data_IF_013766658329
#
_entry.id   IF_013766658329
#
_cell.length_a   1.000
_cell.length_b   1.000
_cell.length_c   1.000
_cell.angle_alpha   90.00
_cell.angle_beta   90.00
_cell.angle_gamma   90.00
#
_symmetry.space_group_name_H-M   'P 1'
#
loop_
_entity.id
_entity.type
_entity.pdbx_description
1 polymer ?
#
# COMPACT_ATOMS: atom_id res chain seq x y z
N UNK A 1 -27.54 -47.09 53.15
CA UNK A 1 -26.37 -46.59 52.42
C UNK A 1 -26.61 -46.31 51.07
N UNK A 2 -27.00 -44.85 50.70
CA UNK A 2 -27.16 -44.50 48.86
C UNK A 2 -25.94 -44.59 48.42
N UNK A 3 -24.79 -45.40 47.43
CA UNK A 3 -23.74 -45.38 46.66
C UNK A 3 -23.88 -44.18 45.61
N UNK A 4 -23.90 -43.29 45.49
CA UNK A 4 -23.77 -42.48 44.22
C UNK A 4 -22.69 -42.68 43.62
N UNK A 5 -22.64 -43.13 42.61
CA UNK A 5 -21.77 -43.62 41.99
C UNK A 5 -21.77 -42.24 40.34
N UNK A 6 -20.26 -41.45 40.95
CA UNK A 6 -19.38 -40.50 40.42
C UNK A 6 -18.95 -40.69 38.93
N UNK A 7 -19.61 -40.77 38.07
CA UNK A 7 -19.05 -41.00 36.65
C UNK A 7 -18.41 -40.07 36.54
N UNK A 8 -17.20 -40.03 36.47
CA UNK A 8 -15.79 -39.53 36.03
C UNK A 8 -15.88 -39.33 34.67
N UNK A 9 -16.50 -37.78 34.00
CA UNK A 9 -16.31 -38.16 32.38
C UNK A 9 -14.84 -37.35 32.23
N UNK A 10 -14.09 -38.02 31.71
CA UNK A 10 -12.74 -37.94 31.26
C UNK A 10 -13.19 -37.24 29.45
N UNK A 11 -12.70 -35.46 29.52
CA UNK A 11 -13.20 -35.08 28.51
C UNK A 11 -11.74 -34.51 27.94
N UNK A 12 -11.44 -35.45 26.93
CA UNK A 12 -9.72 -35.67 26.22
C UNK A 12 -10.30 -34.26 25.40
N UNK A 13 -9.32 -33.58 26.08
CA UNK A 13 -9.46 -32.20 25.17
C UNK A 13 -8.41 -32.75 24.14
N UNK A 14 -8.72 -32.95 22.73
CA UNK A 14 -7.81 -32.79 21.78
C UNK A 14 -6.52 -31.61 21.05
N UNK A 15 -5.62 -31.07 21.95
CA UNK A 15 -4.91 -29.98 21.92
C UNK A 15 -4.22 -30.45 20.07
N UNK A 16 -5.24 -29.73 18.92
CA UNK A 16 -4.58 -30.10 17.79
C UNK A 16 -2.96 -29.00 17.92
N UNK A 17 -1.66 -30.06 17.76
CA UNK A 17 -0.82 -29.12 17.55
C UNK A 17 -0.63 -28.15 16.69
N UNK A 18 -0.66 -26.44 16.89
CA UNK A 18 -0.15 -25.59 15.21
C UNK A 18 0.58 -26.28 14.86
N UNK A 19 0.88 -26.40 13.74
CA UNK A 19 2.02 -26.66 12.71
C UNK A 19 2.41 -25.45 12.08
N UNK A 20 3.24 -24.58 12.40
CA UNK A 20 3.40 -23.63 11.46
C UNK A 20 4.37 -24.10 9.94
N UNK A 21 4.16 -23.24 9.25
CA UNK A 21 4.54 -23.35 7.87
C UNK A 21 4.01 -22.76 6.71
N UNK A 22 4.11 -22.40 5.41
CA UNK A 22 3.42 -22.00 4.79
C UNK A 22 2.10 -22.45 4.31
N UNK A 23 1.32 -21.50 4.33
CA UNK A 23 -0.14 -21.83 4.16
C UNK A 23 -0.38 -21.70 3.26
N UNK A 24 0.03 -21.65 2.19
CA UNK A 24 -0.83 -20.76 0.35
C UNK A 24 -0.10 -22.09 -0.23
N UNK A 25 -1.20 -23.02 -0.97
CA UNK A 25 -1.24 -24.19 -1.57
C UNK A 25 -1.01 -23.57 -3.16
N UNK A 26 -0.75 -21.96 -3.48
CA UNK A 26 0.30 -21.53 -4.42
C UNK A 26 1.37 -21.84 -4.26
N UNK A 27 2.09 -21.23 -3.28
CA UNK A 27 3.63 -21.67 -2.70
C UNK A 27 4.37 -22.98 -3.30
N UNK A 28 5.74 -22.70 -3.30
CA UNK A 28 6.76 -23.76 -4.23
C UNK A 28 6.81 -24.57 -2.71
N UNK A 29 6.88 -24.50 -1.26
CA UNK A 29 7.48 -24.69 -0.30
C UNK A 29 5.82 -25.05 0.62
N UNK A 30 4.28 -24.88 0.05
CA UNK A 30 3.45 -25.37 0.72
C UNK A 30 3.57 -26.62 1.37
N UNK A 31 2.95 -26.62 2.85
CA UNK A 31 3.11 -27.68 3.89
C UNK A 31 1.35 -28.03 4.21
N UNK A 32 1.27 -28.71 3.07
CA UNK A 32 -0.64 -28.97 4.17
C UNK A 32 -0.81 -29.07 5.41
N UNK A 33 0.24 -29.71 6.76
CA UNK A 33 -0.23 -29.81 7.32
C UNK A 33 -0.04 -28.60 8.37
N UNK A 34 0.44 -27.28 7.64
CA UNK A 34 0.86 -26.23 8.40
C UNK A 34 -0.90 -25.35 9.10
N UNK A 35 -0.77 -25.14 9.75
CA UNK A 35 -2.48 -24.76 10.53
C UNK A 35 -2.11 -22.74 10.67
N UNK A 36 -0.85 -22.59 11.03
CA UNK A 36 -0.45 -21.22 11.20
C UNK A 36 0.68 -20.91 10.01
N UNK A 37 0.54 -19.52 9.44
CA UNK A 37 1.22 -19.33 8.45
C UNK A 37 2.45 -18.38 9.41
N UNK A 38 3.67 -18.87 8.93
CA UNK A 38 5.04 -18.19 9.40
C UNK A 38 5.53 -17.19 8.56
N UNK A 39 5.07 -16.76 7.35
CA UNK A 39 5.71 -15.61 6.50
C UNK A 39 6.61 -16.47 5.43
N UNK A 40 7.02 -17.82 5.78
CA UNK A 40 8.04 -18.72 4.60
C UNK A 40 7.82 -18.75 3.52
N UNK A 41 6.28 -18.65 2.90
CA UNK A 41 5.95 -18.97 1.38
C UNK A 41 6.68 -18.24 0.22
N UNK A 42 7.13 -19.33 -0.63
CA UNK A 42 8.24 -18.65 -1.57
C UNK A 42 8.09 -19.01 -2.49
N UNK A 43 7.34 -17.93 -3.61
CA UNK A 43 6.59 -18.32 -5.38
C UNK A 43 7.60 -17.90 -6.49
N UNK A 44 6.92 -18.70 -7.05
CA UNK A 44 7.58 -18.52 -8.66
C UNK A 44 7.96 -16.72 -9.00
N UNK A 45 8.56 -16.41 -9.86
CA UNK A 45 8.81 -15.53 -10.25
C UNK A 45 7.73 -15.43 -11.29
N UNK A 46 6.92 -14.55 -11.41
CA UNK A 46 5.78 -14.08 -12.32
C UNK A 46 5.81 -12.97 -13.08
N UNK A 47 4.84 -12.85 -14.40
CA UNK A 47 4.90 -11.83 -15.13
C UNK A 47 3.25 -11.24 -15.50
N UNK A 48 3.21 -10.61 -14.89
CA UNK A 48 1.29 -9.74 -15.64
C UNK A 48 1.29 -8.71 -16.35
N UNK A 49 0.21 -8.64 -17.42
CA UNK A 49 0.31 -7.82 -17.85
C UNK A 49 -1.22 -6.93 -17.57
N UNK A 50 -1.48 -5.67 -17.77
CA UNK A 50 -2.55 -4.86 -18.16
C UNK A 50 -3.66 -5.29 -18.36
N UNK A 51 -4.65 -5.38 -18.19
CA UNK A 51 -6.16 -6.06 -18.22
C UNK A 51 -6.71 -4.85 -19.72
N UNK A 52 -6.21 -3.52 -19.26
CA UNK A 52 -6.44 -2.85 -20.22
C UNK A 52 -5.58 -1.46 -19.74
N UNK A 53 -5.75 0.10 -20.44
CA UNK A 53 -5.00 0.79 -20.22
C UNK A 53 -5.15 2.22 -21.03
N UNK A 54 -5.65 2.92 -20.20
CA UNK A 54 -6.56 4.39 -20.69
C UNK A 54 -5.18 5.80 -20.53
N UNK A 55 -5.20 6.60 -21.40
CA UNK A 55 -4.45 8.00 -21.08
C UNK A 55 -5.05 8.62 -20.07
N UNK A 56 -4.22 9.34 -18.91
CA UNK A 56 -4.93 10.18 -18.25
C UNK A 56 -5.06 12.14 -18.96
N UNK A 57 -5.86 12.01 -18.55
CA UNK A 57 -5.97 13.92 -19.41
C UNK A 57 -4.89 14.61 -18.92
N UNK A 58 -4.41 14.95 -19.99
CA UNK A 58 -3.53 16.14 -20.22
C UNK A 58 -3.47 17.48 -18.71
N UNK A 59 -4.74 17.00 -18.23
CA UNK A 59 -5.00 18.44 -17.37
C UNK A 59 -3.99 17.95 -16.09
N UNK A 60 -3.40 16.88 -16.32
CA UNK A 60 -3.37 16.10 -14.48
C UNK A 60 -1.56 15.82 -15.15
N UNK A 61 -0.46 17.08 -14.54
CA UNK A 61 0.86 16.31 -15.69
C UNK A 61 1.55 15.00 -14.92
N UNK A 62 1.43 14.66 -13.94
CA UNK A 62 1.97 13.96 -12.99
C UNK A 62 0.73 13.25 -11.96
N UNK A 63 0.65 11.73 -11.29
CA UNK A 63 0.28 11.40 -10.24
C UNK A 63 1.11 10.54 -9.48
N UNK A 64 1.22 10.97 -7.97
CA UNK A 64 1.80 10.49 -7.17
C UNK A 64 1.31 8.95 -6.12
N UNK A 65 -0.18 9.25 -5.80
CA UNK A 65 -1.18 8.88 -4.87
C UNK A 65 -2.00 8.41 -5.92
N UNK A 66 -2.66 7.34 -5.60
CA UNK A 66 -4.06 7.62 -6.12
C UNK A 66 -5.10 6.57 -4.90
N UNK A 67 -6.03 6.80 -4.88
CA UNK A 67 -7.07 6.42 -3.92
C UNK A 67 -8.33 6.13 -4.52
N UNK A 68 -9.15 4.63 -4.15
CA UNK A 68 -10.70 4.31 -4.73
C UNK A 68 -11.82 5.21 -3.63
N UNK A 69 -12.44 5.78 -4.40
CA UNK A 69 -13.46 6.92 -3.23
C UNK A 69 -14.61 7.32 -4.37
N UNK A 70 -15.58 7.12 -3.19
CA UNK A 70 -17.22 8.11 -4.35
C UNK A 70 -17.11 7.25 -5.49
N UNK A 71 -16.99 5.78 -5.96
CA UNK A 71 -17.01 5.72 -7.47
C UNK A 71 -15.91 6.37 -8.55
N UNK A 72 -15.28 6.65 -8.04
CA UNK A 72 -14.00 7.44 -8.72
C UNK A 72 -12.54 6.91 -8.37
N UNK A 73 -11.15 6.89 -8.87
CA UNK A 73 -9.98 7.58 -8.76
C UNK A 73 -9.49 8.57 -8.34
N UNK A 74 -9.47 8.59 -7.47
CA UNK A 74 -8.67 10.08 -6.87
C UNK A 74 -6.79 10.40 -6.90
N UNK A 75 -6.57 11.19 -7.11
CA UNK A 75 -5.29 11.30 -7.52
C UNK A 75 -4.45 12.75 -6.97
N UNK A 76 -3.14 13.10 -7.00
CA UNK A 76 -3.04 14.32 -6.57
C UNK A 76 -1.21 14.15 -7.58
N UNK A 77 -1.04 15.40 -8.17
CA UNK A 77 0.46 16.13 -8.75
C UNK A 77 1.51 16.03 -7.69
N UNK A 78 2.50 15.86 -7.61
CA UNK A 78 3.67 15.66 -7.03
C UNK A 78 3.70 16.91 -6.22
N UNK A 79 3.74 17.89 -7.18
CA UNK A 79 4.34 19.89 -6.45
C UNK A 79 3.54 20.63 -6.63
N UNK A 80 3.30 21.58 -5.89
CA UNK A 80 2.72 23.24 -5.97
C UNK A 80 1.09 23.45 -5.68
N UNK A 81 0.29 22.05 -6.56
CA UNK A 81 -0.78 22.27 -7.11
C UNK A 81 -1.74 21.25 -5.61
N UNK A 82 -2.35 21.92 -4.99
CA UNK A 82 -3.47 21.53 -4.19
C UNK A 82 -4.59 20.80 -4.32
N UNK A 83 -4.51 20.30 -5.59
CA UNK A 83 -5.93 19.95 -6.25
C UNK A 83 -5.97 18.15 -6.07
N UNK A 84 -7.15 17.89 -5.59
CA UNK A 84 -7.52 15.98 -5.78
C UNK A 84 -8.39 16.16 -6.89
N UNK A 85 -7.84 15.24 -7.78
CA UNK A 85 -8.39 14.56 -9.34
C UNK A 85 -9.15 13.55 -9.03
N UNK A 86 -10.60 14.03 -9.34
CA UNK A 86 -10.93 12.71 -8.95
C UNK A 86 -11.54 12.14 -10.43
N UNK A 87 -11.04 11.17 -11.22
CA UNK A 87 -11.31 10.61 -12.64
C UNK A 87 -11.98 9.02 -12.75
N UNK A 88 -13.09 8.66 -13.69
CA UNK A 88 -13.16 7.35 -13.97
C UNK A 88 -11.97 6.59 -14.17
N UNK A 89 -12.44 4.86 -14.35
CA UNK A 89 -11.48 4.26 -14.96
C UNK A 89 -11.37 4.62 -16.34
N UNK A 90 -11.91 4.92 -17.24
CA UNK A 90 -11.46 5.56 -18.69
C UNK A 90 -10.27 6.57 -18.65
N UNK A 91 -9.88 7.03 -17.67
CA UNK A 91 -8.89 8.15 -17.46
C UNK A 91 -9.38 9.47 -17.53
N UNK A 92 -10.51 10.09 -17.21
CA UNK A 92 -11.00 11.10 -17.96
C UNK A 92 -11.18 11.45 -16.40
N UNK A 93 -11.06 13.08 -15.89
CA UNK A 93 -11.84 13.89 -14.94
C UNK A 93 -13.05 14.10 -14.78
N UNK A 94 -13.62 13.78 -13.80
CA UNK A 94 -14.70 13.93 -13.56
C UNK A 94 -15.20 14.90 -12.31
N UNK A 95 -14.52 14.99 -11.51
CA UNK A 95 -14.20 16.03 -9.96
C UNK A 95 -12.97 16.58 -9.71
N UNK A 96 -13.17 17.48 -9.45
CA UNK A 96 -11.88 18.75 -8.58
C UNK A 96 -12.26 18.78 -7.55
N UNK A 97 -11.60 18.99 -6.44
CA UNK A 97 -11.87 19.02 -4.85
C UNK A 97 -10.59 20.06 -4.67
N UNK A 98 -10.28 21.00 -4.72
CA UNK A 98 -9.04 22.06 -3.81
C UNK A 98 -9.03 21.92 -2.54
N UNK A 99 -7.74 21.90 -1.72
CA UNK A 99 -7.44 22.03 0.02
C UNK A 99 -6.51 23.53 0.06
N UNK A 100 -7.87 24.01 0.46
CA UNK A 100 -7.23 25.54 0.70
C UNK A 100 -6.33 25.80 2.04
N UNK A 101 -5.74 26.49 1.93
CA UNK A 101 -4.66 26.63 3.39
C UNK A 101 -3.62 25.83 3.52
N UNK A 102 -3.61 24.75 2.77
CA UNK A 102 -2.26 23.60 2.56
C UNK A 102 -1.04 24.38 1.78
N UNK A 103 0.27 23.84 1.82
CA UNK A 103 1.05 23.82 0.76
C UNK A 103 1.31 22.55 0.49
N UNK A 104 1.78 22.67 -0.72
CA UNK A 104 2.06 21.11 -1.51
C UNK A 104 3.47 20.80 -1.88
N UNK A 105 4.53 20.68 -0.79
CA UNK A 105 5.95 20.48 -1.36
C UNK A 105 6.51 19.26 -1.91
N UNK A 106 6.18 18.85 -1.74
CA UNK A 106 6.39 16.94 -2.15
C UNK A 106 5.34 16.25 -1.48
N UNK A 107 4.27 15.87 -2.14
CA UNK A 107 2.91 15.07 -1.83
C UNK A 107 2.95 14.22 -2.78
N UNK A 108 3.41 12.90 -2.17
CA UNK A 108 3.91 11.90 -2.77
C UNK A 108 2.66 10.69 -2.49
N UNK A 109 2.13 10.75 -1.82
CA UNK A 109 1.29 9.46 -1.87
C UNK A 109 -0.27 10.43 -1.06
N UNK A 110 -1.20 9.32 -1.18
CA UNK A 110 -2.98 9.55 -0.98
C UNK A 110 -3.51 8.42 -0.20
N UNK A 111 -3.80 8.13 0.69
CA UNK A 111 -4.86 7.36 1.46
C UNK A 111 -5.88 7.34 1.99
N UNK A 112 -6.92 6.49 2.89
CA UNK A 112 -8.11 6.70 3.40
C UNK A 112 -8.40 5.66 4.35
N UNK A 113 -8.98 6.09 5.07
CA UNK A 113 -9.88 5.23 6.15
C UNK A 113 -11.56 5.29 6.04
N UNK A 114 -12.30 4.70 6.91
CA UNK A 114 -13.42 4.77 6.73
C UNK A 114 -13.92 6.32 6.91
N UNK A 115 -13.70 7.39 7.52
CA UNK A 115 -14.03 8.73 7.66
C UNK A 115 -12.89 9.77 7.12
N UNK A 116 -11.79 9.66 7.01
CA UNK A 116 -10.75 10.34 6.80
C UNK A 116 -10.21 9.58 5.06
N UNK A 117 -9.35 10.96 4.65
CA UNK A 117 -8.85 11.01 3.49
C UNK A 117 -7.18 11.34 3.74
N UNK A 118 -6.18 10.93 3.49
CA UNK A 118 -4.80 11.24 3.80
C UNK A 118 -4.00 11.36 3.15
N UNK A 119 -2.93 13.02 2.76
CA UNK A 119 -2.39 13.38 1.84
C UNK A 119 -0.80 13.28 2.44
N UNK A 120 0.13 12.57 2.21
CA UNK A 120 1.56 12.54 2.57
C UNK A 120 2.17 13.70 1.82
N UNK A 121 2.39 14.94 2.70
CA UNK A 121 3.71 15.76 2.01
C UNK A 121 5.39 15.30 2.43
N UNK A 122 5.68 14.45 2.58
CA UNK A 122 6.91 13.93 3.19
C UNK A 122 7.59 13.19 1.84
N UNK A 123 7.88 13.33 0.65
CA UNK A 123 9.03 13.49 -0.49
C UNK A 123 10.35 13.92 -0.11
N UNK A 124 11.38 12.82 0.42
CA UNK A 124 13.02 14.31 0.25
C UNK A 124 14.21 13.04 0.20
N UNK A 125 13.94 13.04 -1.31
CA UNK A 125 14.29 12.45 -2.40
C UNK A 125 15.76 13.39 -3.11
N UNK A 126 15.30 14.63 -2.76
CA UNK A 126 16.58 15.25 -3.83
C UNK A 126 17.80 15.71 -2.50
N UNK A 127 17.59 16.29 -1.27
CA UNK A 127 18.38 16.03 -0.17
C UNK A 127 18.64 15.52 0.89
N UNK A 128 17.56 14.71 0.76
CA UNK A 128 17.45 13.94 1.72
C UNK A 128 17.50 14.46 3.32
N UNK A 129 17.23 16.07 3.19
CA UNK A 129 17.25 17.21 4.88
C UNK A 129 16.25 17.12 5.15
N UNK A 130 14.75 17.00 4.56
CA UNK A 130 13.24 17.99 5.30
C UNK A 130 12.99 17.65 6.70
N UNK A 131 12.76 18.05 7.06
CA UNK A 131 12.82 18.70 8.96
C UNK A 131 10.95 18.67 9.05
N UNK A 132 10.40 18.93 7.97
CA UNK A 132 8.83 19.04 8.28
C UNK A 132 7.83 17.83 7.41
N UNK A 133 8.38 17.04 7.51
CA UNK A 133 7.62 16.16 7.34
C UNK A 133 6.31 15.48 7.62
N UNK A 134 4.94 15.89 6.76
CA UNK A 134 3.52 15.46 7.60
C UNK A 134 3.10 14.87 6.38
N UNK A 135 1.24 14.28 7.50
CA UNK A 135 0.33 14.14 6.56
C UNK A 135 -0.65 15.20 6.86
N UNK A 136 -1.36 15.76 5.75
CA UNK A 136 -2.86 16.02 6.07
C UNK A 136 -3.45 15.09 5.91
N UNK A 137 -4.85 15.47 6.96
CA UNK A 137 -6.21 14.70 7.53
C UNK A 137 -7.05 15.23 7.13
N UNK A 138 -8.05 14.82 6.42
CA UNK A 138 -9.24 15.51 5.78
C UNK A 138 -10.50 14.73 6.07
N UNK A 139 -11.58 15.37 6.65
CA UNK A 139 -12.88 14.13 6.92
C UNK A 139 -13.55 14.21 5.35
N UNK A 140 -14.12 12.96 5.12
CA UNK A 140 -14.90 12.56 4.02
C UNK A 140 -16.24 13.30 3.79
N UNK A 141 -16.58 13.45 4.78
CA UNK A 141 -17.79 13.92 5.13
C UNK A 141 -18.04 15.14 4.65
N UNK A 142 -16.76 15.97 4.69
CA UNK A 142 -16.99 17.92 4.56
C UNK A 142 -16.11 17.87 3.41
N UNK A 143 -15.63 17.21 2.65
CA UNK A 143 -14.67 16.82 1.64
C UNK A 143 -15.33 17.33 0.39
N UNK A 144 -16.36 17.52 0.21
CA UNK A 144 -17.16 18.60 -0.77
C UNK A 144 -17.53 19.69 -0.76
N UNK A 145 -16.97 20.01 0.60
CA UNK A 145 -17.22 21.29 1.28
C UNK A 145 -16.45 22.94 0.19
N UNK A 146 -16.74 23.93 0.81
CA UNK A 146 -16.06 24.85 -0.28
C UNK A 146 -14.87 24.83 0.12
N UNK A 147 -14.83 24.66 1.24
CA UNK A 147 -12.70 25.17 2.05
C UNK A 147 -13.33 23.72 2.97
N UNK A 148 -12.67 22.22 2.66
CA UNK A 148 -12.74 21.36 3.28
C UNK A 148 -11.40 21.54 3.99
N UNK A 149 -11.66 21.32 5.65
CA UNK A 149 -10.56 21.59 6.65
C UNK A 149 -9.51 20.14 6.28
N UNK A 150 -8.27 20.50 6.60
CA UNK A 150 -7.17 19.88 7.04
C UNK A 150 -6.51 19.91 8.23
N UNK A 151 -6.15 18.69 9.34
CA UNK A 151 -5.68 18.73 10.27
C UNK A 151 -4.46 18.51 9.49
N UNK A 152 -3.29 18.37 10.63
CA UNK A 152 -2.02 17.83 10.21
C UNK A 152 -1.32 16.70 11.52
N UNK A 153 -0.70 15.87 10.95
CA UNK A 153 0.09 14.99 11.32
C UNK A 153 1.61 15.38 11.55
N UNK A 154 2.73 15.61 12.10
CA UNK A 154 3.75 15.63 11.77
C UNK A 154 4.69 14.49 11.89
N UNK A 155 5.68 14.39 11.40
CA UNK A 155 6.88 12.92 12.07
C UNK A 155 8.04 13.17 11.99
N UNK A 156 8.56 13.05 12.71
CA UNK A 156 10.39 12.44 12.35
C UNK A 156 10.55 11.15 12.36
N UNK A 157 11.72 10.40 11.58
CA UNK A 157 12.20 9.22 11.66
C UNK A 157 12.97 8.82 12.80
N UNK A 158 12.46 7.62 13.75
CA UNK A 158 13.23 7.88 14.75
C UNK A 158 14.60 7.50 14.86
N UNK A 159 15.48 7.10 13.25
CA UNK A 159 17.04 6.99 13.21
C UNK A 159 17.52 7.97 12.25
N UNK A 160 17.05 9.23 12.41
CA UNK A 160 17.42 9.64 11.11
C UNK A 160 17.65 11.51 11.78
N UNK A 161 19.15 10.96 12.04
CA UNK A 161 20.00 11.75 12.69
C UNK A 161 21.21 12.87 12.31
N UNK A 162 21.05 13.19 10.68
CA UNK A 162 21.67 13.41 9.93
C UNK A 162 20.82 14.25 8.93
N UNK A 163 21.38 15.52 8.92
CA UNK A 163 20.12 16.35 7.86
C UNK A 163 21.39 17.06 6.77
N UNK A 164 22.44 16.70 7.12
CA UNK A 164 23.54 17.01 5.59
C UNK A 164 23.34 16.96 4.46
N UNK A 165 23.13 18.03 3.97
CA UNK A 165 22.45 17.89 2.36
C UNK A 165 23.53 16.75 1.42
N UNK A 166 22.69 15.74 0.92
CA UNK A 166 22.81 14.39 0.62
C UNK A 166 22.97 14.82 -1.60
N UNK A 167 23.37 14.18 -2.19
CA UNK A 167 23.26 13.99 -3.76
C UNK A 167 21.32 13.89 -3.96
N UNK A 168 20.96 13.79 -4.71
CA UNK A 168 19.49 12.96 -5.33
C UNK A 168 19.64 11.67 -5.20
N UNK A 169 18.73 11.26 -4.73
CA UNK A 169 18.24 9.91 -4.82
C UNK A 169 19.34 8.85 -3.88
N UNK A 170 19.92 9.63 -3.02
CA UNK A 170 21.02 8.98 -1.52
C UNK A 170 20.47 8.52 -0.63
N UNK A 171 19.20 9.32 0.02
CA UNK A 171 18.64 8.44 1.06
C UNK A 171 18.06 7.45 1.27
N UNK A 172 17.63 7.01 2.43
CA UNK A 172 16.62 6.32 2.62
C UNK A 172 15.69 6.33 3.52
N UNK A 173 15.58 8.08 3.59
CA UNK A 173 14.52 8.63 4.59
C UNK A 173 13.50 9.39 4.25
N UNK A 174 13.37 8.77 2.67
CA UNK A 174 12.62 9.25 1.30
C UNK A 174 11.30 8.13 1.68
N UNK A 175 10.06 8.60 1.28
CA UNK A 175 8.56 8.10 1.96
C UNK A 175 7.82 8.57 1.09
N UNK A 176 7.74 7.47 0.15
CA UNK A 176 6.55 7.71 -1.15
C UNK A 176 5.43 6.72 -0.85
N UNK A 177 5.25 5.50 -0.29
CA UNK A 177 3.61 5.32 0.50
C UNK A 177 3.57 5.09 1.84
N UNK A 178 2.06 4.95 2.02
CA UNK A 178 1.74 4.48 3.43
C UNK A 178 0.14 3.91 3.70
N UNK A 179 -0.07 3.65 4.65
CA UNK A 179 -1.67 3.32 4.84
C UNK A 179 -2.01 3.44 6.02
N UNK A 180 -2.92 3.47 6.48
CA UNK A 180 -3.84 3.36 7.74
C UNK A 180 -4.35 2.44 8.37
N UNK A 181 -4.36 1.87 9.41
CA UNK A 181 -4.95 0.53 10.25
C UNK A 181 -4.77 0.69 11.45
N UNK A 182 -6.23 1.00 12.31
CA UNK A 182 -6.54 0.92 13.17
C UNK A 182 -6.50 2.65 13.61
N UNK A 183 -5.24 2.98 14.73
CA UNK A 183 -4.87 4.08 15.51
C UNK A 183 -3.70 4.35 14.90
N UNK A 184 -3.04 3.47 14.11
CA UNK A 184 -2.03 3.84 13.83
C UNK A 184 -1.74 3.83 11.97
N UNK A 185 -0.93 5.05 11.52
CA UNK A 185 -0.61 4.84 10.54
C UNK A 185 1.05 4.47 9.95
N UNK A 186 0.92 3.81 8.73
CA UNK A 186 2.56 2.47 8.67
C UNK A 186 2.86 3.23 7.23
N UNK A 187 4.14 3.93 7.10
CA UNK A 187 5.08 4.61 6.29
C UNK A 187 5.79 3.22 5.77
N UNK A 188 6.03 3.38 3.99
CA UNK A 188 6.72 2.82 3.55
C UNK A 188 7.87 4.00 2.80
N UNK A 189 9.40 3.45 3.52
CA UNK A 189 10.33 3.91 2.13
C UNK A 189 10.63 3.81 1.17
N UNK A 190 11.15 4.52 0.23
CA UNK A 190 11.56 4.48 -0.75
C UNK A 190 13.26 4.52 -0.91
N UNK A 191 13.59 3.23 -0.75
CA UNK A 191 15.54 2.94 -0.43
C UNK A 191 16.02 3.13 -1.88
N UNK A 192 16.09 4.17 -2.23
CA UNK A 192 17.28 4.53 -3.32
C UNK A 192 18.45 3.36 -3.77
N UNK A 193 19.43 3.10 -2.77
CA UNK A 193 20.14 2.64 -2.29
C UNK A 193 20.19 1.20 -2.23
N UNK A 194 19.53 0.53 -1.30
CA UNK A 194 19.52 -0.98 -0.89
C UNK A 194 18.36 -1.78 -1.78
N UNK A 195 17.57 -0.68 -2.48
CA UNK A 195 15.79 -0.80 -2.85
C UNK A 195 15.06 -2.15 -2.26
N UNK A 196 15.12 -1.38 -1.02
CA UNK A 196 13.87 -1.98 0.12
C UNK A 196 13.16 -0.83 0.86
N UNK A 197 12.24 -1.32 1.29
CA UNK A 197 11.22 -0.34 2.04
C UNK A 197 11.22 -0.94 3.31
N UNK A 198 11.93 0.09 4.28
CA UNK A 198 11.50 0.29 5.68
C UNK A 198 10.21 0.60 6.31
N UNK A 199 9.73 -0.65 7.03
CA UNK A 199 7.73 -0.07 7.45
C UNK A 199 8.11 1.08 8.86
N UNK A 200 7.81 1.99 8.68
CA UNK A 200 7.84 2.90 10.44
C UNK A 200 6.33 2.97 10.60
N UNK A 201 5.89 3.29 11.66
CA UNK A 201 4.68 2.94 12.17
C UNK A 201 4.68 4.47 13.40
N UNK A 202 3.85 5.52 13.31
CA UNK A 202 3.39 6.40 13.99
C UNK A 202 2.32 6.56 14.79
N UNK A 203 1.07 6.72 15.80
CA UNK A 203 -0.09 7.16 15.60
C UNK A 203 -0.69 8.29 14.75
N UNK A 204 -2.19 7.33 14.47
CA UNK A 204 -3.43 8.63 13.72
C UNK A 204 -3.72 9.56 14.41
N UNK A 205 -2.81 10.58 14.60
CA UNK A 205 -3.46 11.28 16.26
C UNK A 205 -3.10 12.60 15.75
N UNK A 206 -3.63 13.94 15.39
CA UNK A 206 -3.20 15.16 14.64
C UNK A 206 -2.01 15.48 16.23
N UNK A 207 -0.75 16.11 15.51
CA UNK A 207 0.30 16.48 16.44
C UNK A 207 1.68 15.86 15.83
N UNK A 208 2.84 16.10 16.68
CA UNK A 208 4.51 15.94 16.55
C UNK A 208 4.08 14.27 16.65
N UNK A 209 4.76 13.53 15.92
CA UNK A 209 5.26 12.11 16.25
C UNK A 209 6.37 11.28 15.96
N UNK A 210 6.91 10.85 16.49
CA UNK A 210 8.03 10.23 16.08
C UNK A 210 7.89 8.29 15.29
N UNK A 211 8.43 8.57 14.14
CA UNK A 211 7.60 6.70 13.54
C UNK A 211 9.10 6.16 13.97
N UNK A 212 8.32 5.27 14.27
CA UNK A 212 9.36 3.91 14.80
C UNK A 212 9.07 2.63 13.55
N UNK A 213 10.24 2.21 13.43
CA UNK A 213 10.70 0.90 12.60
C UNK A 213 10.03 -0.35 13.12
N UNK A 214 9.39 -0.68 12.10
CA UNK A 214 8.64 -2.15 12.52
C UNK A 214 9.34 -3.29 11.85
N UNK A 215 9.76 -2.84 10.72
CA UNK A 215 10.25 -4.50 9.59
C UNK A 215 11.09 -3.25 8.69
N UNK A 216 11.63 -3.76 8.19
CA UNK A 216 12.49 -4.05 6.78
C UNK A 216 12.02 -4.94 5.55
N UNK A 217 11.62 -4.75 4.34
CA UNK A 217 11.28 -5.99 3.24
C UNK A 217 12.28 -5.38 2.27
N UNK A 218 12.86 -6.46 1.60
CA UNK A 218 13.86 -6.82 0.55
C UNK A 218 12.94 -6.89 -0.68
N UNK A 219 12.88 -5.46 -1.16
CA UNK A 219 11.36 -5.51 -1.87
C UNK A 219 12.27 -5.44 -3.80
N UNK A 220 13.29 -5.82 -3.50
CA UNK A 220 14.07 -5.48 -5.17
C UNK A 220 14.10 -4.94 -5.60
N UNK A 221 13.52 -3.49 -5.30
CA UNK A 221 12.82 -2.04 -6.06
C UNK A 221 12.33 -1.13 -5.26
N UNK A 222 12.44 -0.03 -5.62
CA UNK A 222 11.52 0.95 -5.33
C UNK A 222 10.33 1.30 -5.51
N UNK A 223 9.96 1.25 -3.83
CA UNK A 223 8.37 1.13 -3.74
C UNK A 223 7.88 2.69 -3.72
N UNK A 224 6.54 2.89 -4.62
CA UNK A 224 6.11 4.63 -4.56
C UNK A 224 5.07 4.43 -4.53
N UNK A 225 3.74 3.20 -4.12
CA UNK A 225 2.51 3.34 -3.56
C UNK A 225 1.77 2.43 -2.47
N UNK A 226 1.43 2.53 -2.89
CA UNK A 226 0.34 1.25 -1.45
C UNK A 226 -0.73 1.35 -1.31
N UNK A 227 -1.83 0.34 -1.54
CA UNK A 227 -2.88 0.38 -1.40
C UNK A 227 -3.16 -0.97 -0.31
N UNK A 228 -4.58 -0.57 0.47
CA UNK A 228 -4.81 -1.62 2.06
C UNK A 228 -6.45 -1.52 1.49
N UNK A 229 -6.28 -3.36 1.79
CA UNK A 229 -7.80 -3.64 2.11
C UNK A 229 -8.13 -4.58 3.11
N UNK A 230 -8.80 -3.81 4.28
CA UNK A 230 -8.55 -3.60 5.56
C UNK A 230 -9.91 -5.06 5.59
N UNK A 231 -10.98 -4.85 5.20
CA UNK A 231 -11.69 -6.44 5.17
C UNK A 231 -11.05 -7.62 4.83
N UNK A 232 -10.29 -7.80 3.63
CA UNK A 232 -9.75 -8.88 3.36
C UNK A 232 -8.24 -8.77 3.94
N UNK A 233 -7.47 -8.15 4.52
CA UNK A 233 -6.08 -7.74 5.19
C UNK A 233 -5.04 -8.30 4.02
N UNK A 234 -5.38 -7.27 2.77
CA UNK A 234 -4.45 -7.43 2.05
C UNK A 234 -3.74 -5.99 1.49
N UNK A 235 -2.56 -6.07 1.52
CA UNK A 235 -1.72 -5.26 1.22
C UNK A 235 -1.23 -5.19 0.07
N UNK A 236 -1.45 -4.19 -1.66
CA UNK A 236 -0.67 -4.46 -2.45
C UNK A 236 0.32 -2.93 -2.11
N UNK A 237 1.58 -3.29 -2.71
CA UNK A 237 2.28 -2.47 -3.22
C UNK A 237 2.85 -1.99 -4.29
N UNK A 238 2.72 -0.97 -5.09
CA UNK A 238 3.80 -0.97 -6.37
C UNK A 238 4.78 0.03 -6.60
N UNK A 239 5.75 -0.41 -7.68
CA UNK A 239 7.05 0.56 -7.39
C UNK A 239 7.59 -0.30 -8.89
N UNK A 240 8.89 0.30 -8.51
CA UNK A 240 9.57 -0.02 -10.03
C UNK A 240 10.74 -0.06 -9.69
N UNK A 241 12.06 -1.28 -10.41
CA UNK A 241 13.54 -1.16 -10.20
C UNK A 241 13.80 -0.43 -11.02
N UNK A 242 15.04 0.32 -10.50
CA UNK A 242 16.11 0.73 -10.98
C UNK A 242 16.24 1.10 -12.81
N UNK A 243 16.08 0.11 -13.35
CA UNK A 243 15.72 -0.31 -14.54
C UNK A 243 14.78 0.11 -15.40
N UNK A 244 13.74 0.30 -14.31
CA UNK A 244 12.18 1.34 -15.38
C UNK A 244 11.31 -0.02 -15.30
N UNK A 245 11.53 -1.38 -14.69
CA UNK A 245 10.72 -2.66 -14.54
C UNK A 245 9.76 -2.96 -13.62
N UNK A 246 8.04 -2.47 -13.98
CA UNK A 246 7.50 -2.40 -12.83
C UNK A 246 7.11 -3.48 -12.11
N UNK A 247 6.22 -3.78 -10.76
CA UNK A 247 6.30 -4.71 -10.00
C UNK A 247 5.15 -3.94 -9.12
N UNK A 248 4.08 -5.33 -8.53
CA UNK A 248 3.53 -5.52 -7.60
C UNK A 248 3.90 -6.23 -6.21
N UNK A 249 3.82 -5.87 -4.98
CA UNK A 249 4.47 -6.52 -3.98
C UNK A 249 3.08 -7.03 -2.55
N UNK A 250 2.39 -7.96 -3.28
CA UNK A 250 1.51 -8.57 -2.40
C UNK A 250 1.66 -8.73 -1.09
N UNK A 251 1.55 -8.64 0.20
CA UNK A 251 1.57 -8.69 1.52
C UNK A 251 0.02 -9.12 1.65
N UNK A 252 -0.45 -10.27 2.48
CA UNK A 252 -1.29 -11.13 2.66
C UNK A 252 -1.54 -12.23 3.66
N UNK A 253 -2.33 -12.38 4.23
CA UNK A 253 -2.83 -13.64 5.28
C UNK A 253 -1.48 -13.40 6.48
N UNK A 254 -1.28 -11.63 6.85
CA UNK A 254 -0.81 -12.05 7.68
C UNK A 254 -1.34 -11.35 9.37
N UNK A 255 -0.55 -11.36 10.37
CA UNK A 255 -1.41 -11.24 11.67
C UNK A 255 -1.20 -10.02 11.86
N UNK A 256 -2.39 -8.97 12.38
CA UNK A 256 -2.70 -7.79 12.97
C UNK A 256 -1.69 -6.67 12.29
N UNK A 257 -1.09 -5.88 12.63
CA UNK A 257 -0.36 -5.10 12.16
C UNK A 257 1.46 -5.52 11.90
N UNK A 258 1.61 -6.81 11.75
CA UNK A 258 2.98 -7.43 11.34
C UNK A 258 2.86 -8.13 10.17
N UNK A 259 3.13 -6.82 9.32
CA UNK A 259 2.58 -7.19 7.82
C UNK A 259 3.44 -8.54 6.93
N UNK A 260 4.33 -8.59 7.42
CA UNK A 260 5.67 -9.71 7.03
C UNK A 260 5.45 -11.34 7.81
N UNK A 261 4.32 -11.47 8.87
CA UNK A 261 4.19 -12.39 9.21
C UNK A 261 3.21 -13.66 8.41
N UNK A 262 2.52 -12.99 7.42
CA UNK A 262 1.90 -13.81 5.79
C UNK A 262 2.70 -13.67 4.61
N UNK A 263 2.31 -14.13 3.68
CA UNK A 263 2.83 -14.36 2.36
C UNK A 263 2.81 -13.35 1.71
N UNK A 264 4.38 -13.43 1.26
CA UNK A 264 5.11 -11.90 0.15
C UNK A 264 5.17 -12.58 -0.71
N UNK A 265 4.54 -11.93 -1.90
CA UNK A 265 4.57 -12.39 -3.42
C UNK A 265 5.14 -10.91 -4.34
N UNK A 266 6.06 -11.15 -5.26
CA UNK A 266 6.27 -10.31 -5.71
C UNK A 266 6.20 -10.48 -7.11
N UNK A 267 5.04 -9.42 -8.29
CA UNK A 267 4.52 -9.93 -9.45
C UNK A 267 5.29 -8.94 -10.24
N UNK A 268 6.21 -9.10 -11.62
CA UNK A 268 6.23 -8.30 -12.14
C UNK A 268 5.40 -7.76 -13.24
N UNK A 269 5.51 -6.81 -14.01
CA UNK A 269 4.22 -6.06 -14.92
C UNK A 269 5.17 -6.38 -16.12
N UNK A 270 4.57 -6.11 -17.50
CA UNK A 270 4.96 -6.53 -18.36
C UNK A 270 4.88 -5.21 -19.26
N UNK A 271 4.93 -4.62 -18.61
CA UNK A 271 5.00 -3.07 -19.20
C UNK A 271 5.79 -1.95 -18.57
N UNK A 272 7.64 -2.11 -19.54
CA UNK A 272 8.84 -2.05 -19.37
C UNK A 272 9.19 -0.27 -19.53
N UNK A 273 9.74 0.62 -18.23
CA UNK A 273 9.89 1.65 -18.74
C UNK A 273 8.46 2.64 -18.08
N UNK A 274 7.51 2.13 -17.35
CA UNK A 274 6.51 2.81 -16.58
C UNK A 274 7.13 2.87 -15.30
N UNK A 275 7.29 3.89 -14.52
CA UNK A 275 7.20 4.54 -13.75
C UNK A 275 6.09 4.42 -12.75
N UNK A 276 5.83 3.10 -12.16
CA UNK A 276 4.38 3.28 -11.30
C UNK A 276 4.24 3.90 -9.76
N UNK A 277 3.51 4.71 -10.12
CA UNK A 277 3.02 6.28 -8.60
C UNK A 277 2.21 5.46 -7.86
N UNK A 278 1.32 5.48 -8.12
CA UNK A 278 -0.21 5.32 -7.78
C UNK A 278 -0.52 3.78 -7.79
N UNK A 279 -1.39 2.83 -6.86
CA UNK A 279 -2.54 1.93 -6.96
C UNK A 279 -3.71 2.29 -5.87
N UNK A 280 -4.56 2.25 -6.63
CA UNK A 280 -5.70 1.77 -5.88
C UNK A 280 -6.62 0.40 -6.12
N UNK A 281 -7.69 0.39 -5.64
CA UNK A 281 -8.83 -1.02 -5.52
C UNK A 281 -10.06 -0.38 -5.05
N UNK A 282 -11.43 -0.80 -5.73
CA UNK A 282 -12.48 -0.78 -5.46
C UNK A 282 -13.04 -2.20 -4.82
N UNK A 283 -12.45 -3.25 -4.75
CA UNK A 283 -12.66 -4.15 -4.62
C UNK A 283 -11.85 -5.36 -4.25
N UNK A 284 -10.42 -4.91 -4.30
CA UNK A 284 -9.41 -5.90 -3.89
C UNK A 284 -8.98 -6.95 -4.90
N UNK A 285 -9.45 -7.24 -6.11
CA UNK A 285 -9.29 -7.90 -7.26
C UNK A 285 -8.32 -7.44 -8.27
N UNK A 286 -9.20 -6.26 -8.72
CA UNK A 286 -9.24 -5.50 -9.55
C UNK A 286 -8.40 -3.98 -9.37
N UNK A 287 -7.24 -3.71 -10.29
CA UNK A 287 -6.10 -2.43 -9.06
C UNK A 287 -5.93 -2.04 -10.36
N UNK A 288 -6.46 -0.56 -9.89
CA UNK A 288 -5.65 0.54 -10.46
C UNK A 288 -4.03 0.95 -10.55
N UNK A 289 -3.54 1.49 -11.58
CA UNK A 289 -2.74 1.64 -11.19
C UNK A 289 -2.16 3.24 -12.26
N UNK A 290 -1.24 4.09 -11.55
CA UNK A 290 -0.96 5.32 -12.88
C UNK A 290 0.08 5.18 -13.25
N UNK A 291 0.90 5.66 -14.19
CA UNK A 291 2.39 6.05 -14.36
C UNK A 291 2.81 7.29 -14.80
N UNK A 292 4.11 7.59 -14.51
CA UNK A 292 4.42 9.49 -14.58
C UNK A 292 4.55 9.05 -16.70
N UNK A 293 4.74 10.34 -16.85
CA UNK A 293 5.02 10.83 -18.28
C UNK A 293 6.86 10.78 -18.31
N UNK A 294 7.43 9.37 -19.13
CA UNK A 294 8.98 9.04 -19.24
C UNK A 294 9.32 9.46 -20.13
N UNK A 295 9.91 10.56 -20.81
CA UNK A 295 10.98 10.80 -21.61
C UNK A 295 12.08 10.66 -22.04
N UNK A 296 12.90 10.00 -22.98
CA UNK A 296 13.98 9.92 -23.35
C UNK A 296 14.59 10.86 -24.56
N UNK A 297 14.90 11.65 -25.09
CA UNK A 297 14.74 12.25 -26.46
C UNK A 297 16.19 11.51 -27.22
N UNK A 298 16.29 10.97 -28.23
CA UNK A 298 14.68 10.68 -29.45
C UNK A 298 14.26 9.01 -28.79
N UNK A 299 14.85 8.25 -27.96
CA UNK A 299 14.75 7.08 -27.92
C UNK A 299 13.54 6.30 -27.18
N UNK A 300 12.84 6.99 -26.14
CA UNK A 300 11.23 6.40 -25.56
C UNK A 300 10.53 7.91 -25.13
N UNK A 301 9.40 7.37 -25.23
CA UNK A 301 8.65 8.31 -24.46
C UNK A 301 7.36 7.61 -24.53
N UNK A 302 7.07 7.30 -23.19
CA UNK A 302 6.02 6.92 -22.43
C UNK A 302 5.09 7.47 -21.91
N UNK A 303 3.78 8.05 -22.26
CA UNK A 303 3.08 9.04 -22.10
C UNK A 303 2.46 8.09 -20.30
N UNK A 304 1.85 9.26 -19.32
CA UNK A 304 1.16 8.95 -18.39
C UNK A 304 -0.06 8.03 -18.83
N UNK A 305 -0.68 7.05 -18.25
CA UNK A 305 -1.83 6.08 -18.01
C UNK A 305 -2.28 5.50 -17.26
N UNK A 306 -3.45 5.10 -17.43
CA UNK A 306 -4.02 4.73 -16.42
C UNK A 306 -4.29 3.19 -16.71
N UNK A 307 -3.83 2.01 -16.21
CA UNK A 307 -3.72 0.69 -16.05
C UNK A 307 -4.59 -0.16 -15.08
N UNK A 308 -5.54 -1.27 -15.71
CA UNK A 308 -6.04 -1.70 -14.89
C UNK A 308 -5.59 -3.31 -14.49
N UNK A 309 -5.55 -3.66 -13.47
CA UNK A 309 -5.24 -5.11 -12.95
C UNK A 309 -5.95 -6.17 -12.36
N UNK A 310 -6.09 -7.53 -13.07
CA UNK A 310 -6.87 -8.28 -12.22
C UNK A 310 -5.75 -9.24 -11.32
N UNK A 311 -5.56 -9.08 -10.10
CA UNK A 311 -4.95 -10.25 -8.88
C UNK A 311 -5.61 -11.61 -8.66
N UNK A 312 -7.13 -11.74 -9.34
CA UNK A 312 -8.04 -12.80 -8.80
C UNK A 312 -7.08 -14.44 -8.87
N UNK A 313 -5.69 -14.63 -10.36
CA UNK A 313 -5.04 -15.59 -10.43
C UNK A 313 -4.43 -15.70 -9.29
N UNK A 314 -3.82 -14.39 -8.20
CA UNK A 314 -2.85 -14.58 -7.33
C UNK A 314 -3.67 -14.56 -5.54
N UNK A 315 -4.83 -14.05 -5.88
CA UNK A 315 -5.47 -13.98 -4.31
C UNK A 315 -7.09 -14.61 -3.90
N UNK A 316 -7.48 -14.98 -5.32
CA UNK A 316 -8.80 -15.35 -4.98
C UNK A 316 -8.89 -17.37 -4.09
N UNK A 317 -7.79 -18.15 -3.96
CA UNK A 317 -7.62 -19.27 -3.25
C UNK A 317 -7.78 -18.35 -1.77
N UNK A 318 -6.64 -17.73 -1.39
CA UNK A 318 -6.79 -16.68 0.11
C UNK A 318 -8.00 -16.00 0.32
N UNK A 319 -8.80 -15.40 -0.64
CA UNK A 319 -10.09 -14.70 -0.50
C UNK A 319 -11.41 -15.72 0.02
N UNK A 320 -11.38 -16.73 -0.66
CA UNK A 320 -12.62 -17.42 -0.60
C UNK A 320 -12.14 -18.39 0.84
N UNK A 321 -10.60 -18.33 0.90
CA UNK A 321 -10.31 -19.37 2.22
C UNK A 321 -11.41 -18.62 3.44
N UNK A 322 -11.34 -16.95 3.68
CA UNK A 322 -11.23 -16.06 4.43
C UNK A 322 -12.87 -15.93 4.48
N UNK A 323 -13.99 -16.54 3.71
CA UNK A 323 -15.39 -17.07 4.32
C UNK A 323 -15.45 -17.61 5.24
N UNK A 324 -16.94 -17.14 5.51
CA UNK A 324 -17.03 -17.89 6.99
C UNK A 324 -17.46 -19.35 6.51
N UNK A 325 -17.07 -20.37 6.99
CA UNK A 325 -17.63 -21.58 6.20
C UNK A 325 -19.13 -21.56 5.97
N UNK A 326 -20.12 -22.14 5.54
CA UNK A 326 -21.58 -22.01 6.05
C UNK A 326 -21.68 -23.18 6.50
N UNK A 327 -22.54 -22.92 8.03
CA UNK A 327 -22.78 -23.54 8.92
C UNK A 327 -23.33 -24.81 8.26
N UNK A 328 -22.98 -25.82 8.64
CA UNK A 328 -23.45 -26.89 7.57
C UNK A 328 -24.82 -27.18 9.11
N UNK A 329 -26.04 -26.89 8.81
CA UNK A 329 -27.27 -26.72 9.60
C UNK A 329 -27.68 -28.62 9.21
N UNK A 330 -27.17 -29.27 10.74
CA UNK A 330 -26.86 -30.66 10.67
C UNK A 330 -27.91 -30.73 11.54
#
# INVERSE_FOLDING_TARGET
>A
MKIHFLIFCLICNFTYSQISGCTDAMAKNFNPNATINDGSCSYSKTKLKPDFSSIISDSIPETSGLIAFDSLLWTHNDDHDTTLYGMDVSGKIRKKITLSNVINQDWEEITQDENYIYIGDFGNNYQGNRTNLHILKTNKSTIYDQNPKCDTITFVYENQTDFSPQASNATNFDCEAFLVYQDSIYLFTKEWKTQQTTIYSLPNSTGNHVAKVKASLNTEGLVSGATFMPSQKTIVLCGYSKNGKPFLYLLYDFKDSDFLSGNKRKINLKIPFHQIEGIATFDGIHYYLTNEHLQLKPILNVPQKLHEINLSPFLNSFLQNQKPQPKTIN
#
